data_IF_035243405462
#
_entry.id   IF_035243405462
#
_cell.length_a   1.000
_cell.length_b   1.000
_cell.length_c   1.000
_cell.angle_alpha   90.00
_cell.angle_beta   90.00
_cell.angle_gamma   90.00
#
_symmetry.space_group_name_H-M   'P 1'
#
loop_
_entity.id
_entity.type
_entity.pdbx_description
1 polymer ?
#
# COMPACT_ATOMS: atom_id res chain seq x y z
N UNK A 1 -6.57 -10.64 14.97
CA UNK A 1 -4.58 -11.17 15.23
C UNK A 1 -3.89 -10.22 13.99
N UNK A 2 -2.71 -10.01 14.45
CA UNK A 2 -2.13 -9.45 13.11
C UNK A 2 -1.64 -10.23 11.97
N UNK A 3 -1.51 -10.11 11.08
CA UNK A 3 -1.07 -10.72 10.07
C UNK A 3 0.37 -11.10 10.18
N UNK A 4 1.68 -12.00 9.82
CA UNK A 4 2.96 -12.28 9.90
C UNK A 4 3.17 -12.94 8.62
N UNK A 5 4.57 -12.70 8.57
CA UNK A 5 5.19 -13.71 7.23
C UNK A 5 4.89 -14.87 7.55
N UNK A 6 4.29 -15.58 6.43
CA UNK A 6 3.88 -16.79 5.84
C UNK A 6 2.65 -16.84 5.98
N UNK A 7 1.87 -15.60 5.85
CA UNK A 7 -0.04 -15.78 6.20
C UNK A 7 -0.18 -15.52 4.54
N UNK A 8 -1.34 -15.77 4.12
CA UNK A 8 -1.96 -15.21 3.34
C UNK A 8 -2.23 -14.10 3.24
N UNK A 9 -2.48 -12.87 2.69
CA UNK A 9 -3.25 -11.84 2.67
C UNK A 9 -4.61 -11.90 2.21
N UNK A 10 -5.31 -11.03 3.26
CA UNK A 10 -6.80 -10.92 3.25
C UNK A 10 -7.55 -11.28 2.07
N UNK A 11 -8.39 -12.06 1.67
CA UNK A 11 -9.58 -11.61 0.55
C UNK A 11 -10.76 -11.07 0.81
N UNK A 12 -10.46 -9.59 0.44
CA UNK A 12 -11.48 -8.37 0.49
C UNK A 12 -11.37 -7.74 -0.65
N UNK A 13 -12.46 -6.72 -0.31
CA UNK A 13 -12.64 -5.93 -1.58
C UNK A 13 -12.25 -4.46 -1.51
N UNK A 14 -11.43 -4.31 -2.72
CA UNK A 14 -10.96 -2.86 -2.31
C UNK A 14 -11.43 -2.07 -3.33
N UNK A 15 -11.02 -0.68 -3.68
CA UNK A 15 -11.38 -0.31 -4.65
C UNK A 15 -10.10 0.52 -5.67
N UNK A 16 -10.81 0.81 -6.65
CA UNK A 16 -9.42 1.86 -7.69
C UNK A 16 -10.72 2.63 -8.47
N UNK A 17 -10.07 3.89 -8.99
CA UNK A 17 -10.57 5.04 -9.85
C UNK A 17 -11.33 4.38 -11.07
N UNK A 18 -12.44 3.91 -11.75
CA UNK A 18 -12.51 3.16 -13.14
C UNK A 18 -12.84 4.42 -13.53
N UNK A 19 -12.69 4.11 -15.48
CA UNK A 19 -12.61 4.92 -16.28
C UNK A 19 -13.89 5.37 -16.43
N UNK A 20 -15.05 5.39 -15.66
CA UNK A 20 -16.29 5.92 -15.84
C UNK A 20 -16.01 7.25 -14.30
N UNK A 21 -15.16 7.31 -13.92
CA UNK A 21 -15.10 8.29 -12.64
C UNK A 21 -15.76 7.95 -11.29
N UNK A 22 -16.26 6.14 -11.60
CA UNK A 22 -16.46 5.53 -10.33
C UNK A 22 -15.88 4.77 -9.48
N UNK A 23 -16.00 4.28 -8.74
CA UNK A 23 -15.32 3.28 -7.72
C UNK A 23 -15.55 1.54 -8.53
N UNK A 24 -14.30 1.50 -9.24
CA UNK A 24 -14.40 0.05 -9.51
C UNK A 24 -14.13 -1.10 -8.78
N UNK A 25 -14.78 -2.11 -8.13
CA UNK A 25 -14.68 -3.05 -6.57
C UNK A 25 -13.04 -3.78 -7.68
N UNK A 26 -11.76 -4.18 -6.37
CA UNK A 26 -10.80 -4.88 -7.11
C UNK A 26 -10.71 -6.15 -5.67
N UNK A 27 -10.84 -7.23 -5.94
CA UNK A 27 -10.36 -8.19 -5.11
C UNK A 27 -8.86 -8.33 -4.58
N UNK A 28 -8.55 -8.30 -3.50
CA UNK A 28 -7.13 -8.09 -2.94
C UNK A 28 -6.26 -9.13 -3.32
N UNK A 29 -7.10 -10.50 -3.22
CA UNK A 29 -5.98 -11.76 -3.98
C UNK A 29 -5.69 -11.72 -5.73
N UNK A 30 -6.78 -10.83 -6.25
CA UNK A 30 -6.84 -10.90 -7.86
C UNK A 30 -5.92 -10.34 -8.23
N UNK A 31 -5.20 -8.45 -7.24
CA UNK A 31 -4.42 -7.90 -7.83
C UNK A 31 -3.06 -8.06 -6.80
N UNK A 32 -2.91 -8.48 -5.96
CA UNK A 32 -1.92 -9.00 -5.07
C UNK A 32 -1.32 -10.50 -4.70
N UNK A 33 -2.48 -11.40 -5.18
CA UNK A 33 -2.22 -13.14 -4.90
C UNK A 33 -1.18 -13.65 -5.74
N UNK A 34 -1.07 -12.92 -7.67
CA UNK A 34 -0.12 -13.32 -8.29
C UNK A 34 0.88 -12.91 -8.15
N UNK A 35 1.83 -13.55 -8.95
CA UNK A 35 3.49 -13.32 -8.72
C UNK A 35 4.00 -12.62 -7.26
N UNK A 36 5.42 -11.79 -8.13
CA UNK A 36 6.14 -10.93 -6.95
C UNK A 36 5.24 -9.49 -6.92
N UNK A 37 4.86 -9.37 -5.63
CA UNK A 37 4.45 -8.08 -5.16
C UNK A 37 4.98 -7.04 -4.36
N UNK A 38 5.04 -6.02 -4.29
CA UNK A 38 5.85 -5.21 -3.57
C UNK A 38 4.60 -4.31 -2.86
N UNK A 39 3.99 -4.31 -2.17
CA UNK A 39 2.96 -3.60 -1.42
C UNK A 39 3.04 -2.63 -0.02
N UNK A 40 3.20 -1.20 -0.27
CA UNK A 40 3.46 -0.82 0.93
C UNK A 40 2.48 0.17 1.09
N UNK A 41 1.49 0.60 2.87
CA UNK A 41 0.60 1.21 3.26
C UNK A 41 1.13 2.51 3.55
N UNK A 42 -0.13 3.26 3.79
CA UNK A 42 0.23 5.01 4.45
C UNK A 42 -0.35 5.11 5.01
N UNK A 43 -0.61 5.87 5.88
CA UNK A 43 -1.93 6.55 6.64
C UNK A 43 -2.46 7.70 6.01
N UNK A 44 -2.29 8.17 4.81
CA UNK A 44 -3.30 8.92 4.04
C UNK A 44 -2.38 9.68 3.42
N UNK A 45 -3.47 9.71 2.33
CA UNK A 45 -2.93 10.29 0.69
C UNK A 45 -2.79 11.50 1.11
N UNK A 46 -2.00 12.40 0.50
CA UNK A 46 -1.35 14.10 0.83
C UNK A 46 -1.09 14.70 2.19
N UNK A 47 -0.88 13.52 3.05
CA UNK A 47 -0.04 14.04 4.78
C UNK A 47 1.91 14.25 3.87
N UNK A 48 1.81 14.60 4.62
CA UNK A 48 3.57 14.88 4.35
C UNK A 48 4.17 13.74 4.24
N UNK A 49 4.21 13.01 5.23
CA UNK A 49 5.41 12.81 5.09
C UNK A 49 5.16 10.92 3.56
N UNK A 50 4.05 11.10 3.69
CA UNK A 50 3.69 10.12 2.56
C UNK A 50 3.84 10.67 1.38
N UNK A 51 3.60 12.02 0.94
CA UNK A 51 3.75 12.59 0.26
C UNK A 51 4.74 12.93 -0.96
N UNK A 52 5.78 13.38 0.45
CA UNK A 52 7.21 14.06 0.12
C UNK A 52 8.37 13.22 0.01
N UNK A 53 8.06 11.96 0.54
CA UNK A 53 9.00 10.92 0.89
C UNK A 53 8.65 9.89 1.14
N UNK A 54 7.51 9.13 0.82
CA UNK A 54 7.44 7.36 1.10
C UNK A 54 6.96 6.59 -0.32
N UNK A 55 6.00 8.18 -0.91
CA UNK A 55 5.63 7.46 -2.39
C UNK A 55 6.31 7.88 -3.47
N UNK A 56 6.99 8.99 -3.47
CA UNK A 56 8.01 9.61 -4.68
C UNK A 56 9.14 8.19 -4.55
N UNK A 57 9.71 8.33 -2.96
CA UNK A 57 10.45 6.89 -3.11
C UNK A 57 10.56 5.74 -3.86
N UNK A 58 9.30 5.17 -4.05
CA UNK A 58 8.92 3.74 -4.87
C UNK A 58 8.85 4.33 -6.28
N UNK A 59 8.13 5.68 -6.67
CA UNK A 59 8.14 6.15 -7.96
C UNK A 59 9.25 6.05 -8.58
N UNK A 60 10.67 6.60 -7.83
CA UNK A 60 12.09 6.72 -8.55
C UNK A 60 12.60 5.44 -8.36
N UNK A 61 11.96 4.41 -7.85
CA UNK A 61 12.56 3.21 -8.10
C UNK A 61 12.17 2.22 -8.77
N UNK A 62 10.93 2.35 -9.30
CA UNK A 62 9.98 1.59 -10.20
C UNK A 62 10.53 0.69 -11.03
N UNK A 63 11.79 1.17 -11.61
CA UNK A 63 12.38 -0.11 -12.54
C UNK A 63 13.42 -0.92 -11.77
N UNK A 64 14.03 -0.32 -10.87
CA UNK A 64 14.99 -1.48 -9.94
C UNK A 64 14.20 -2.16 -9.06
N UNK A 65 12.58 -2.56 -8.80
CA UNK A 65 11.72 -3.12 -7.89
C UNK A 65 11.39 -4.05 -9.51
N UNK A 66 11.25 -3.76 -10.40
CA UNK A 66 10.82 -4.43 -11.83
C UNK A 66 12.08 -5.33 -12.19
N UNK A 67 13.25 -5.07 -12.31
CA UNK A 67 14.69 -5.46 -12.43
C UNK A 67 14.53 -6.77 -11.34
N UNK A 68 14.47 -6.60 -10.45
CA UNK A 68 13.87 -7.55 -9.30
C UNK A 68 13.15 -9.05 -9.51
N UNK A 69 12.41 -8.65 -10.19
CA UNK A 69 11.09 -9.23 -10.59
C UNK A 69 9.97 -9.12 -10.14
N UNK A 70 9.92 -8.01 -9.41
CA UNK A 70 8.88 -7.30 -9.25
C UNK A 70 7.56 -7.79 -10.10
N UNK A 71 6.53 -7.74 -9.86
CA UNK A 71 5.33 -8.10 -11.39
C UNK A 71 4.46 -6.48 -10.91
N UNK A 72 3.88 -6.44 -9.57
CA UNK A 72 3.05 -5.56 -9.37
C UNK A 72 3.57 -5.20 -7.64
N UNK A 73 3.64 -3.59 -8.25
CA UNK A 73 3.64 -2.34 -7.23
C UNK A 73 2.57 -1.70 -6.48
N UNK A 74 2.04 -2.21 -5.23
CA UNK A 74 0.71 -1.48 -5.05
C UNK A 74 1.37 -0.37 -3.32
N UNK A 75 0.33 0.73 -4.08
CA UNK A 75 0.15 1.34 -2.77
C UNK A 75 -1.45 1.41 -2.54
N UNK A 76 -1.16 0.91 -0.71
CA UNK A 76 -2.80 1.12 0.18
C UNK A 76 -2.98 2.06 0.82
N UNK A 77 -3.74 2.83 0.88
CA UNK A 77 -4.66 3.61 1.88
C UNK A 77 -6.06 4.16 2.71
N UNK A 78 -5.80 4.14 3.75
CA UNK A 78 -7.71 4.40 4.44
C UNK A 78 -8.11 5.55 3.71
N UNK A 79 -8.30 5.73 2.65
CA UNK A 79 -9.17 6.62 1.65
C UNK A 79 -10.01 6.39 0.72
N UNK A 80 -10.84 7.28 0.36
CA UNK A 80 -11.57 6.56 -0.77
C UNK A 80 -10.64 6.99 -2.53
N UNK A 81 -11.48 6.21 -3.59
CA UNK A 81 -10.85 5.81 -4.80
C UNK A 81 -10.59 6.91 -5.48
N UNK A 82 -11.50 8.04 -5.24
CA UNK A 82 -11.06 9.42 -5.95
C UNK A 82 -10.26 10.41 -5.33
N UNK A 83 -9.62 10.25 -4.04
CA UNK A 83 -8.50 11.10 -3.43
C UNK A 83 -7.62 9.94 -4.17
N UNK A 84 -7.51 8.94 -3.51
CA UNK A 84 -6.04 7.85 -3.63
C UNK A 84 -5.56 8.30 -5.82
N UNK A 85 -6.49 8.44 -6.52
CA UNK A 85 -6.79 8.52 -7.93
C UNK A 85 -6.14 9.60 -8.04
N UNK A 86 -6.13 10.69 -7.37
CA UNK A 86 -5.97 12.42 -7.69
C UNK A 86 -4.57 12.01 -6.95
N UNK A 87 -4.10 11.75 -5.92
CA UNK A 87 -3.07 11.69 -5.19
C UNK A 87 -1.98 10.74 -5.98
N UNK A 88 -2.40 9.82 -6.87
CA UNK A 88 -1.32 8.41 -7.47
C UNK A 88 -0.76 9.90 -8.81
N UNK A 89 -2.21 10.27 -9.05
CA UNK A 89 -1.68 11.22 -10.54
C UNK A 89 -0.89 12.63 -10.35
N UNK A 90 -0.98 13.16 -9.08
CA UNK A 90 -0.23 14.49 -8.71
C UNK A 90 0.88 14.18 -8.18
N UNK A 91 1.20 12.53 -7.94
CA UNK A 91 2.71 12.13 -7.62
C UNK A 91 3.65 11.63 -8.61
N UNK A 92 2.84 11.48 -9.28
CA UNK A 92 3.68 11.04 -10.78
C UNK A 92 3.88 9.73 -10.86
N UNK A 93 2.42 9.09 -9.58
CA UNK A 93 2.41 7.33 -9.50
C UNK A 93 2.44 6.42 -10.60
N UNK A 94 2.73 6.72 -11.96
CA UNK A 94 2.58 5.87 -13.13
C UNK A 94 3.47 4.89 -12.74
N UNK A 95 2.52 3.71 -12.98
CA UNK A 95 2.95 2.37 -12.72
C UNK A 95 3.24 1.92 -10.82
N UNK A 96 2.75 2.26 -10.54
CA UNK A 96 1.90 1.67 -8.82
C UNK A 96 0.54 2.01 -8.99
N UNK A 97 0.06 0.88 -8.82
CA UNK A 97 -1.26 0.03 -8.30
C UNK A 97 -1.97 0.91 -6.87
N UNK A 98 -2.88 2.27 -7.11
CA UNK A 98 -3.59 2.64 -6.03
C UNK A 98 -4.53 2.07 -5.53
N UNK A 99 -4.37 1.21 -3.92
CA UNK A 99 -5.64 1.13 -3.56
C UNK A 99 -6.33 1.95 -2.73
N UNK A 100 -7.74 1.94 -3.41
CA UNK A 100 -8.58 2.75 -1.72
C UNK A 100 -8.97 1.68 -0.75
N UNK A 101 -8.70 1.42 0.20
CA UNK A 101 -9.03 0.92 1.67
C UNK A 101 -10.25 1.71 1.74
N UNK A 102 -10.73 2.78 1.46
CA UNK A 102 -11.87 3.34 2.18
C UNK A 102 -12.49 3.01 3.27
N UNK A 103 -12.85 2.08 3.44
CA UNK A 103 -13.72 1.69 4.85
C UNK A 103 -13.11 0.67 5.49
N UNK A 104 -11.20 0.87 5.76
CA UNK A 104 -10.56 0.33 6.30
C UNK A 104 -10.35 -1.06 6.72
N UNK A 105 -11.29 -1.70 5.54
CA UNK A 105 -11.53 -3.25 5.38
C UNK A 105 -10.39 -4.52 5.11
N UNK A 106 -9.51 -4.24 4.51
CA UNK A 106 -8.09 -4.24 4.13
C UNK A 106 -7.11 -4.27 5.39
N UNK A 107 -7.32 -2.98 6.09
CA UNK A 107 -6.43 -2.74 6.72
C UNK A 107 -5.99 -3.24 7.84
N UNK A 108 -8.11 -3.43 8.75
CA UNK A 108 -8.17 -3.91 9.90
C UNK A 108 -7.84 -5.54 9.92
N UNK A 109 -8.32 -6.23 8.18
CA UNK A 109 -7.73 -7.38 8.28
C UNK A 109 -6.74 -8.25 8.76
N UNK A 110 -5.76 -7.06 7.90
CA UNK A 110 -4.31 -7.01 8.46
C UNK A 110 -3.95 -6.91 9.98
N UNK A 111 -5.13 -6.23 10.42
CA UNK A 111 -4.45 -6.25 11.84
C UNK A 111 -3.39 -4.74 11.91
N UNK A 112 -3.52 -3.84 10.86
CA UNK A 112 -2.50 -2.95 10.66
C UNK A 112 -3.31 -1.54 11.52
N UNK A 113 -4.50 -2.07 11.35
CA UNK A 113 -5.00 -0.36 11.98
C UNK A 113 -4.54 0.45 13.11
N UNK A 114 -4.58 1.97 12.97
CA UNK A 114 -4.15 2.99 13.41
C UNK A 114 -5.10 4.31 14.05
N UNK A 115 -4.86 4.44 15.14
CA UNK A 115 -5.71 5.66 15.66
C UNK A 115 -5.16 7.10 15.21
N UNK A 116 -5.74 7.69 14.34
CA UNK A 116 -5.00 9.12 13.42
C UNK A 116 -6.15 10.16 14.10
N UNK A 117 -7.10 10.07 15.26
CA UNK A 117 -7.82 10.88 15.42
C UNK A 117 -7.41 12.34 16.33
N UNK A 118 -6.30 12.07 16.62
CA UNK A 118 -5.53 12.93 17.48
C UNK A 118 -5.66 13.87 16.05
N UNK A 119 -4.89 13.51 14.99
CA UNK A 119 -4.87 14.44 14.03
C UNK A 119 -6.06 15.03 13.02
N UNK A 120 -7.35 14.31 13.10
CA UNK A 120 -8.65 14.51 12.64
C UNK A 120 -8.71 13.43 11.31
N UNK A 121 -7.99 12.84 11.70
CA UNK A 121 -7.76 11.44 10.39
C UNK A 121 -8.93 10.16 10.41
N UNK A 122 -8.92 10.15 11.88
CA UNK A 122 -9.61 8.75 12.08
C UNK A 122 -9.35 7.73 11.97
N UNK A 123 -9.39 6.69 11.85
CA UNK A 123 -8.89 5.11 11.77
C UNK A 123 -8.04 5.09 10.27
N UNK A 124 -7.00 4.75 10.36
CA UNK A 124 -5.97 4.85 9.36
C UNK A 124 -5.31 3.80 9.55
N UNK A 125 -4.70 3.50 8.10
CA UNK A 125 -3.49 2.36 8.00
C UNK A 125 -2.52 2.40 9.11
N UNK A 126 -1.35 1.68 9.68
CA UNK A 126 -0.44 2.07 9.98
C UNK A 126 0.33 2.34 8.64
N UNK A 127 1.88 2.41 8.70
CA UNK A 127 3.06 2.76 7.83
C UNK A 127 3.51 1.44 7.91
N UNK A 128 3.19 0.11 6.14
CA UNK A 128 4.63 -0.75 6.60
C UNK A 128 4.73 -1.15 4.91
N UNK A 129 5.63 -2.06 4.33
CA UNK A 129 5.61 -2.71 3.48
C UNK A 129 5.58 -3.96 3.45
N UNK A 130 5.31 -4.99 2.19
CA UNK A 130 5.53 -6.05 2.37
C UNK A 130 6.06 -6.68 1.29
N UNK A 131 6.48 -7.67 1.06
CA UNK A 131 6.97 -8.67 -0.17
C UNK A 131 5.90 -9.53 -0.22
N UNK A 132 5.19 -9.99 -1.08
CA UNK A 132 4.18 -10.94 -1.15
C UNK A 132 4.41 -11.99 -2.49
N UNK A 133 4.56 -13.34 -2.03
CA UNK A 133 3.95 -14.01 -3.50
C UNK A 133 3.37 -15.18 -3.52
N UNK A 134 2.58 -14.92 -4.65
CA UNK A 134 1.63 -15.72 -5.08
C UNK A 134 0.68 -16.03 -3.72
N UNK A 135 0.56 -14.14 -3.33
CA UNK A 135 -0.89 -14.07 -2.15
C UNK A 135 -0.04 -14.70 -0.91
N UNK A 136 1.29 -15.13 -0.88
CA UNK A 136 1.91 -15.17 1.14
C UNK A 136 2.53 -14.49 1.14
N UNK A 137 2.92 -13.48 2.45
CA UNK A 137 3.67 -12.51 2.70
C UNK A 137 4.93 -13.22 3.06
N UNK A 138 6.17 -12.79 2.20
CA UNK A 138 7.06 -13.45 2.53
C UNK A 138 8.11 -12.61 3.26
N UNK A 139 7.81 -11.49 3.42
CA UNK A 139 8.29 -10.15 4.69
C UNK A 139 7.58 -9.02 4.39
N UNK A 140 7.54 -8.45 6.13
CA UNK A 140 6.57 -8.00 5.63
C UNK A 140 7.69 -6.64 7.48
N UNK A 141 7.10 -5.65 6.84
CA UNK A 141 8.29 -3.97 7.66
C UNK A 141 7.01 -3.40 8.38
N UNK A 142 6.66 -3.72 9.44
CA UNK A 142 5.79 -2.11 9.94
C UNK A 142 7.08 -0.74 10.55
N UNK A 143 6.52 0.35 10.57
CA UNK A 143 7.07 1.32 11.07
C UNK A 143 6.69 0.96 12.59
N UNK A 144 7.39 1.55 13.70
CA UNK A 144 7.66 2.25 14.70
C UNK A 144 6.84 3.11 14.41
N UNK A 145 5.42 4.23 14.74
CA UNK A 145 4.69 5.32 14.83
C UNK A 145 4.81 5.95 13.19
N UNK A 146 5.20 7.12 13.05
CA UNK A 146 5.35 8.12 11.89
C UNK A 146 6.37 7.99 10.94
N UNK A 147 7.53 6.78 11.66
CA UNK A 147 8.86 6.73 10.85
C UNK A 147 8.60 6.39 8.92
N UNK A 148 9.96 6.55 8.38
CA UNK A 148 10.31 6.18 6.94
C UNK A 148 11.22 5.45 6.90
N UNK A 149 11.40 4.31 7.61
CA UNK A 149 12.61 3.62 7.89
C UNK A 149 12.46 2.48 6.99
N UNK A 150 11.83 1.57 8.14
CA UNK A 150 11.81 -0.26 7.48
C UNK A 150 11.15 -0.47 6.06
N UNK A 151 10.25 0.60 6.26
CA UNK A 151 8.96 0.64 4.68
C UNK A 151 9.68 1.68 3.63
N UNK A 152 10.47 2.14 3.70
CA UNK A 152 11.29 2.57 2.86
C UNK A 152 11.48 1.71 1.91
N UNK A 153 11.58 2.51 -0.13
CA UNK A 153 12.02 1.06 -1.10
C UNK A 153 13.16 0.88 -1.06
N UNK A 154 14.08 1.72 -0.52
CA UNK A 154 15.58 1.63 -0.60
C UNK A 154 15.65 0.28 0.42
N UNK A 155 15.17 -0.06 1.57
CA UNK A 155 14.96 -1.09 2.61
C UNK A 155 14.48 -2.40 2.17
N UNK A 156 13.28 -2.02 1.31
CA UNK A 156 12.66 -3.57 0.58
C UNK A 156 13.54 -4.06 -0.41
N UNK A 157 14.05 -2.96 -0.98
CA UNK A 157 15.65 -3.20 -2.55
C UNK A 157 16.20 -4.43 -1.93
N UNK A 158 16.76 -3.99 -1.20
CA UNK A 158 17.83 -4.64 -0.20
C UNK A 158 17.22 -6.16 0.06
N UNK A 159 15.79 -6.51 0.41
CA UNK A 159 15.45 -7.80 0.83
C UNK A 159 15.13 -8.82 -0.65
N UNK A 160 15.16 -7.84 -1.75
CA UNK A 160 14.21 -8.76 -2.85
C UNK A 160 15.00 -9.04 -3.57
#
# INVERSE_FOLDING_TARGET
MTISVGNQIPNVTLHVLGDNGMPAPVNSVDVLGKGKVVLFAVPGAFTPGCSMVHLPGYVKNLAALRAKGVDTIACVSVNDPWVMDQWGKSSGAEGILMLADGSGVFTAAMGLAMDGSGFGLGSRSQRYSAVIENGVITELNVEEGGGITVSACEIVLEHL
#
